data_IF_511566447274
#
_entry.id   IF_511566447274
#
_cell.length_a   1.000
_cell.length_b   1.000
_cell.length_c   1.000
_cell.angle_alpha   90.00
_cell.angle_beta   90.00
_cell.angle_gamma   90.00
#
_symmetry.space_group_name_H-M   'P 1'
#
loop_
_entity.id
_entity.type
_entity.pdbx_description
1 polymer ?
#
# COMPACT_ATOMS: atom_id res chain seq x y z
N UNK A 1 6.06 28.97 -17.84
CA UNK A 1 6.83 29.27 -19.03
C UNK A 1 6.76 28.24 -19.33
N UNK A 2 6.22 28.09 -20.77
CA UNK A 2 6.45 26.56 -21.60
C UNK A 2 8.08 26.03 -21.93
N UNK A 3 8.50 25.51 -21.22
CA UNK A 3 9.90 24.83 -21.62
C UNK A 3 9.65 23.72 -22.82
N UNK A 4 9.84 24.09 -24.19
CA UNK A 4 9.72 22.99 -25.24
C UNK A 4 10.55 21.96 -24.62
N UNK A 5 10.45 21.13 -23.51
CA UNK A 5 11.32 19.82 -23.33
C UNK A 5 11.17 18.86 -24.43
N UNK A 6 11.87 18.11 -24.95
CA UNK A 6 11.49 16.78 -25.99
C UNK A 6 11.03 15.55 -25.28
N UNK A 7 9.60 14.79 -25.26
CA UNK A 7 9.32 13.93 -24.77
C UNK A 7 9.79 12.73 -23.83
N UNK A 8 10.97 12.72 -24.73
CA UNK A 8 11.77 11.60 -24.46
C UNK A 8 12.48 11.85 -23.21
N UNK A 9 12.88 13.03 -23.07
CA UNK A 9 13.64 13.98 -21.85
C UNK A 9 13.13 14.22 -20.46
N UNK A 10 11.68 14.85 -20.71
CA UNK A 10 10.53 14.69 -19.59
C UNK A 10 10.41 13.42 -19.37
N UNK A 11 10.33 12.24 -19.85
CA UNK A 11 10.22 10.83 -19.40
C UNK A 11 11.07 10.27 -18.57
N UNK A 12 12.38 10.79 -19.14
CA UNK A 12 13.60 10.12 -17.99
C UNK A 12 14.20 11.22 -17.12
N UNK A 13 13.46 12.00 -16.64
CA UNK A 13 13.38 13.37 -15.88
C UNK A 13 12.50 12.89 -14.84
N UNK A 14 10.98 12.70 -15.35
CA UNK A 14 10.42 12.45 -14.53
C UNK A 14 10.25 10.44 -13.75
N UNK A 15 10.77 10.46 -14.59
CA UNK A 15 11.03 8.62 -13.69
C UNK A 15 12.67 8.66 -13.00
N UNK A 16 13.21 9.29 -13.67
CA UNK A 16 14.67 9.44 -12.91
C UNK A 16 14.58 9.71 -11.60
N UNK A 17 13.51 10.88 -11.69
CA UNK A 17 13.18 11.88 -10.14
C UNK A 17 12.67 11.12 -9.25
N UNK A 18 11.32 10.30 -9.44
CA UNK A 18 10.88 9.60 -9.15
C UNK A 18 11.55 8.33 -8.42
N UNK A 19 12.55 7.67 -9.20
CA UNK A 19 13.22 6.54 -8.47
C UNK A 19 14.50 6.94 -7.62
N UNK A 20 15.01 8.07 -7.98
CA UNK A 20 16.23 8.89 -7.02
C UNK A 20 15.42 9.26 -5.64
N UNK A 21 14.44 9.45 -5.67
CA UNK A 21 13.63 10.10 -4.29
C UNK A 21 12.95 8.87 -3.60
N UNK A 22 12.85 7.74 -4.43
CA UNK A 22 11.87 6.88 -3.82
C UNK A 22 13.84 6.22 -3.00
N UNK A 23 14.30 5.64 -3.73
CA UNK A 23 15.77 5.56 -2.98
C UNK A 23 16.27 6.06 -1.79
N UNK A 24 15.67 7.29 -2.05
CA UNK A 24 16.15 8.32 -0.27
C UNK A 24 14.79 7.65 0.51
N UNK A 25 14.08 7.01 0.59
CA UNK A 25 13.63 5.87 1.78
C UNK A 25 12.20 6.99 2.10
N UNK A 26 11.91 8.28 1.26
CA UNK A 26 10.37 9.17 1.26
C UNK A 26 9.46 8.08 1.44
N UNK A 27 8.44 8.12 1.53
CA UNK A 27 6.88 7.41 1.10
C UNK A 27 6.52 7.60 0.13
N UNK A 28 5.89 6.63 -0.85
CA UNK A 28 5.70 7.42 -2.15
C UNK A 28 4.80 8.27 -2.35
N UNK A 29 3.40 8.32 -1.17
CA UNK A 29 2.42 9.02 -1.38
C UNK A 29 3.03 10.87 -1.59
N UNK A 30 3.87 10.91 -0.86
CA UNK A 30 4.85 12.01 -1.01
C UNK A 30 5.62 12.44 -2.35
N UNK A 31 5.69 11.57 -2.46
CA UNK A 31 7.27 11.27 -4.06
C UNK A 31 6.57 11.77 -4.87
N UNK A 32 5.03 10.74 -5.12
CA UNK A 32 4.75 10.77 -6.61
C UNK A 32 3.62 12.36 -6.07
N UNK A 33 3.12 12.68 -5.38
CA UNK A 33 2.60 14.09 -5.36
C UNK A 33 3.26 15.20 -5.61
N UNK A 34 4.19 15.20 -4.71
CA UNK A 34 5.30 16.20 -4.63
C UNK A 34 5.87 16.43 -5.88
N UNK A 35 6.28 15.30 -6.46
CA UNK A 35 6.24 14.95 -8.28
C UNK A 35 5.76 15.85 -9.04
N UNK A 36 3.94 15.47 -8.76
CA UNK A 36 3.31 15.97 -9.51
C UNK A 36 3.10 17.47 -9.75
N UNK A 37 2.95 18.48 -8.23
CA UNK A 37 3.27 19.44 -8.20
C UNK A 37 4.40 20.02 -8.88
N UNK A 38 5.51 19.88 -9.05
CA UNK A 38 6.86 20.36 -9.78
C UNK A 38 6.69 20.28 -10.71
N UNK A 39 6.05 18.92 -11.51
CA UNK A 39 6.14 19.14 -12.92
C UNK A 39 5.02 19.52 -13.63
N UNK A 40 4.09 19.59 -12.98
CA UNK A 40 2.76 20.62 -13.08
C UNK A 40 3.18 22.30 -13.33
N UNK A 41 4.08 22.51 -12.30
CA UNK A 41 3.90 24.01 -11.68
C UNK A 41 5.29 24.02 -13.46
N UNK A 42 6.27 23.81 -13.33
CA UNK A 42 7.28 24.04 -14.10
C UNK A 42 6.46 23.64 -15.64
N UNK A 43 6.04 22.86 -16.39
CA UNK A 43 5.26 21.94 -17.61
C UNK A 43 4.50 23.30 -17.57
N UNK A 44 3.43 23.47 -16.85
CA UNK A 44 2.14 23.94 -17.05
C UNK A 44 1.97 25.35 -16.77
N UNK A 45 0.74 25.85 -16.65
CA UNK A 45 0.89 27.12 -16.19
C UNK A 45 0.55 27.46 -14.55
N UNK A 46 0.19 28.40 -13.98
CA UNK A 46 -0.26 28.41 -12.44
C UNK A 46 -1.34 28.08 -12.75
N UNK A 47 -2.41 27.86 -13.55
CA UNK A 47 -3.99 27.55 -13.45
C UNK A 47 -3.64 25.64 -13.35
N UNK A 48 -2.67 25.34 -13.88
CA UNK A 48 -2.55 24.18 -14.14
C UNK A 48 -2.78 23.53 -12.75
N UNK A 49 -2.04 24.43 -11.23
CA UNK A 49 -2.36 23.10 -10.32
C UNK A 49 -3.27 23.19 -9.41
N UNK A 50 -4.58 23.78 -10.07
CA UNK A 50 -5.93 23.06 -10.03
C UNK A 50 -6.40 22.13 -10.16
N UNK A 51 -5.75 21.24 -11.17
CA UNK A 51 -5.79 20.07 -11.70
C UNK A 51 -5.36 18.94 -10.12
N UNK A 52 -4.65 18.96 -9.45
CA UNK A 52 -4.24 18.43 -7.78
C UNK A 52 -5.61 18.51 -7.37
N UNK A 53 -5.53 19.50 -6.52
CA UNK A 53 -7.10 19.25 -5.69
C UNK A 53 -8.21 18.52 -6.17
N UNK A 54 -8.64 18.94 -7.41
CA UNK A 54 -9.51 18.33 -8.28
C UNK A 54 -9.68 16.84 -8.64
N UNK A 55 -8.28 16.03 -8.14
CA UNK A 55 -8.23 14.72 -8.42
C UNK A 55 -7.64 14.17 -6.78
N UNK A 56 -6.97 14.64 -6.07
CA UNK A 56 -7.50 14.45 -4.75
C UNK A 56 -8.30 14.26 -3.83
N UNK A 57 -9.55 15.68 -3.66
CA UNK A 57 -10.16 15.52 -3.25
C UNK A 57 -11.52 14.46 -3.10
N UNK A 58 -11.67 13.83 -4.47
CA UNK A 58 -12.92 12.59 -4.33
C UNK A 58 -12.47 11.44 -4.07
N UNK A 59 -11.09 10.78 -4.53
CA UNK A 59 -9.94 9.91 -3.86
C UNK A 59 -10.51 10.26 -2.01
N UNK A 60 -10.08 11.12 -1.69
CA UNK A 60 -9.84 11.25 -0.14
C UNK A 60 -11.91 10.87 0.44
N UNK A 61 -12.68 11.40 -0.57
CA UNK A 61 -13.98 11.37 0.18
C UNK A 61 -15.15 9.84 -0.33
N UNK A 62 -13.83 9.55 -1.26
CA UNK A 62 -14.17 7.72 -1.08
C UNK A 62 -14.80 6.91 -0.29
N UNK A 63 -16.06 6.42 -0.56
CA UNK A 63 -16.76 5.43 0.50
C UNK A 63 -15.79 4.01 0.44
N UNK A 64 -15.16 3.94 -0.55
CA UNK A 64 -14.29 2.46 -0.29
C UNK A 64 -13.03 3.09 0.57
N UNK A 65 -12.43 3.76 1.22
CA UNK A 65 -11.68 3.93 2.16
C UNK A 65 -12.02 3.84 3.26
N UNK A 66 -13.60 3.90 3.90
CA UNK A 66 -13.90 3.75 5.06
C UNK A 66 -14.15 1.90 4.99
N UNK A 67 -14.05 1.30 4.32
CA UNK A 67 -13.90 -0.05 4.52
C UNK A 67 -12.63 -0.26 5.44
N UNK A 68 -11.58 0.65 5.14
CA UNK A 68 -9.95 0.13 5.67
C UNK A 68 -10.12 -0.05 7.22
N UNK A 69 -11.10 0.93 7.84
CA UNK A 69 -11.30 1.26 9.58
C UNK A 69 -11.97 -0.43 9.76
N UNK A 70 -13.14 -0.43 8.59
CA UNK A 70 -13.94 -1.63 8.83
C UNK A 70 -13.20 -2.98 9.19
N UNK A 71 -12.06 -3.04 8.15
CA UNK A 71 -11.50 -4.96 8.00
C UNK A 71 -10.39 -4.24 9.19
N UNK A 72 -9.66 -3.23 9.50
CA UNK A 72 -8.78 -3.32 10.71
C UNK A 72 -9.89 -3.74 12.40
N UNK A 73 -11.14 -3.14 12.18
CA UNK A 73 -12.15 -3.32 13.51
C UNK A 73 -12.23 -5.10 13.12
N UNK A 74 -12.62 -5.46 12.02
CA UNK A 74 -12.75 -7.21 11.89
C UNK A 74 -11.32 -7.95 12.37
N UNK A 75 -10.34 -7.09 11.77
CA UNK A 75 -8.74 -8.13 12.33
C UNK A 75 -8.66 -7.91 13.82
N UNK A 76 -8.89 -6.76 14.76
CA UNK A 76 -8.88 -6.93 16.13
C UNK A 76 -10.23 -7.91 16.87
N UNK A 77 -11.36 -7.92 15.98
CA UNK A 77 -11.86 -8.55 16.35
C UNK A 77 -11.89 -10.00 16.06
N UNK A 78 -11.36 -10.38 15.62
CA UNK A 78 -10.80 -11.56 15.21
C UNK A 78 -10.04 -12.25 16.19
N UNK A 79 -8.73 -11.51 16.25
CA UNK A 79 -7.38 -11.31 17.60
C UNK A 79 -8.10 -11.49 18.27
N UNK A 80 -8.82 -10.62 19.12
CA UNK A 80 -8.97 -10.96 20.53
C UNK A 80 -10.19 -12.23 21.17
N UNK A 81 -11.18 -12.58 19.76
CA UNK A 81 -12.17 -13.41 19.82
C UNK A 81 -10.71 -14.86 20.06
N UNK A 82 -9.78 -15.10 19.74
CA UNK A 82 -8.90 -16.14 19.59
C UNK A 82 -8.71 -16.55 18.10
N UNK A 83 -10.07 -16.40 17.49
CA UNK A 83 -9.81 -17.39 16.55
C UNK A 83 -8.51 -17.35 15.68
N UNK A 84 -7.60 -16.87 15.65
CA UNK A 84 -6.59 -16.37 14.77
C UNK A 84 -5.56 -17.26 15.21
N UNK A 85 -5.64 -17.72 16.76
CA UNK A 85 -5.13 -18.82 17.22
C UNK A 85 -5.04 -20.24 17.24
N UNK A 86 -6.80 -20.31 17.29
CA UNK A 86 -6.98 -21.22 16.80
C UNK A 86 -6.78 -22.28 15.52
N UNK A 87 -7.07 -21.07 14.29
CA UNK A 87 -7.11 -21.15 13.09
C UNK A 87 -5.20 -21.64 12.54
N UNK A 88 -4.71 -21.16 13.66
CA UNK A 88 -2.96 -21.77 13.07
C UNK A 88 -3.08 -22.72 13.63
N UNK A 89 -3.31 -23.21 14.87
CA UNK A 89 -3.05 -24.60 15.70
C UNK A 89 -3.63 -25.84 14.49
N UNK A 90 -4.97 -25.47 13.85
CA UNK A 90 -5.38 -26.68 13.05
C UNK A 90 -4.87 -26.64 12.37
N UNK A 91 -4.21 -25.41 11.07
CA UNK A 91 -3.35 -25.46 9.86
C UNK A 91 -1.86 -25.97 10.18
N UNK A 92 -1.23 -25.85 11.44
CA UNK A 92 0.04 -26.68 12.16
C UNK A 92 -0.02 -28.18 12.42
N UNK A 93 -1.43 -28.38 13.27
CA UNK A 93 -1.70 -29.82 13.22
C UNK A 93 -2.06 -30.62 11.87
N UNK A 94 -2.09 -29.74 10.71
CA UNK A 94 -2.28 -30.85 9.89
C UNK A 94 -0.85 -31.15 9.03
N UNK A 95 -0.30 -29.72 8.96
CA UNK A 95 1.04 -29.75 8.22
C UNK A 95 2.22 -30.32 8.88
N UNK A 96 2.15 -30.05 10.50
CA UNK A 96 3.28 -30.71 11.31
C UNK A 96 4.39 -31.64 11.37
N UNK A 97 3.59 -33.05 10.78
CA UNK A 97 4.07 -33.89 10.52
C UNK A 97 5.27 -34.11 9.48
N UNK A 98 4.94 -33.14 8.47
CA UNK A 98 6.39 -32.92 7.41
C UNK A 98 7.31 -31.96 8.10
N UNK A 99 8.65 -32.48 6.81
CA UNK A 99 9.66 -31.87 7.36
C UNK A 99 9.91 -30.50 6.54
N UNK A 100 9.83 -29.16 7.86
CA UNK A 100 9.62 -28.18 6.85
C UNK A 100 8.18 -27.48 7.57
N UNK A 101 6.99 -28.63 7.56
CA UNK A 101 5.58 -28.26 8.20
C UNK A 101 5.33 -27.07 8.63
N UNK A 102 6.66 -26.33 10.29
CA UNK A 102 5.79 -25.09 10.27
C UNK A 102 5.93 -23.92 9.71
N UNK A 103 7.16 -23.66 8.74
CA UNK A 103 7.50 -22.91 7.55
C UNK A 103 5.92 -23.03 6.54
N UNK A 104 5.51 -24.30 6.11
CA UNK A 104 4.33 -24.56 5.20
C UNK A 104 3.24 -23.82 6.29
N UNK A 105 3.12 -24.12 7.60
CA UNK A 105 1.91 -23.71 8.03
C UNK A 105 1.69 -21.90 8.59
N UNK A 106 3.15 -21.42 8.82
CA UNK A 106 3.29 -20.10 8.82
C UNK A 106 2.57 -19.47 7.56
N UNK A 107 3.00 -19.76 6.18
CA UNK A 107 2.24 -19.23 5.13
C UNK A 107 1.40 -19.67 4.50
N UNK A 108 0.30 -20.29 4.82
CA UNK A 108 -0.25 -20.66 5.16
C UNK A 108 -1.60 -20.27 5.82
N UNK A 109 -1.36 -19.97 7.30
CA UNK A 109 -1.89 -19.09 8.07
C UNK A 109 -2.16 -17.91 7.65
N UNK A 110 -0.76 -17.24 7.38
CA UNK A 110 -0.58 -15.54 7.00
C UNK A 110 -1.52 -15.41 5.63
N UNK A 111 -1.55 -16.63 4.85
CA UNK A 111 -2.41 -16.30 3.64
C UNK A 111 -4.32 -16.44 3.89
N UNK A 112 -4.40 -17.07 4.70
CA UNK A 112 -5.81 -17.02 5.06
C UNK A 112 -5.95 -15.86 5.73
N UNK A 113 -4.83 -15.78 6.89
CA UNK A 113 -5.81 -14.46 7.61
C UNK A 113 -5.59 -13.15 6.81
N UNK A 114 -4.41 -13.05 6.02
CA UNK A 114 -4.35 -12.19 4.85
C UNK A 114 -5.68 -12.14 4.24
N UNK A 115 -6.44 -12.84 3.50
CA UNK A 115 -7.50 -13.04 2.81
C UNK A 115 -8.51 -12.61 3.61
N UNK A 116 -8.86 -13.19 4.78
CA UNK A 116 -9.89 -12.26 5.62
C UNK A 116 -9.53 -11.03 5.81
N UNK A 117 -8.70 -10.86 6.45
CA UNK A 117 -8.52 -9.23 6.69
C UNK A 117 -8.80 -8.53 5.69
N UNK A 118 -7.80 -8.25 4.46
CA UNK A 118 -7.68 -7.56 3.46
C UNK A 118 -6.96 -6.62 3.88
N UNK A 119 -6.38 -6.51 4.77
CA UNK A 119 -5.44 -5.26 5.46
C UNK A 119 -3.67 -6.16 5.22
N UNK A 120 -2.81 -5.68 4.46
CA UNK A 120 -1.10 -6.23 4.91
C UNK A 120 -0.54 -6.21 5.78
N UNK A 121 -0.72 -4.70 6.48
CA UNK A 121 -0.28 -4.06 7.78
C UNK A 121 -0.63 -5.21 8.99
N UNK A 122 -1.90 -5.81 8.99
CA UNK A 122 -2.55 -6.67 10.43
C UNK A 122 -1.83 -8.30 10.13
N UNK A 123 -1.40 -8.57 8.78
CA UNK A 123 -0.79 -10.06 9.00
C UNK A 123 0.65 -9.98 9.69
N UNK A 124 1.57 -9.21 9.05
CA UNK A 124 2.96 -8.88 9.99
C UNK A 124 3.29 -7.89 11.27
N UNK A 125 1.87 -7.30 11.70
CA UNK A 125 1.95 -7.11 12.99
C UNK A 125 2.03 -8.44 13.58
N UNK A 126 0.91 -9.35 13.92
CA UNK A 126 0.91 -10.24 14.62
C UNK A 126 1.28 -12.05 14.59
N UNK A 127 2.05 -11.62 13.35
CA UNK A 127 2.96 -12.99 12.97
C UNK A 127 5.12 -12.86 13.34
N UNK A 128 4.82 -11.14 12.83
CA UNK A 128 6.27 -11.01 13.25
C UNK A 128 6.61 -10.49 11.79
#
# INVERSE_FOLDING_TARGET
MGLEIDIQTLTWLMFGSLLVLLMAGLPLAFVTGGLACVFLFLLGDAQTLNIVPSRIFPLMTDYQLSAIPLFIFMASMLERAGIIRDMFDVIYKILGGLRGGLAAATILASTILAAMVGVIGAAVVTMG
#
